data_IF_820970304678
#
_entry.id   IF_820970304678
#
_cell.length_a   1.000
_cell.length_b   1.000
_cell.length_c   1.000
_cell.angle_alpha   90.00
_cell.angle_beta   90.00
_cell.angle_gamma   90.00
#
_symmetry.space_group_name_H-M   'P 1'
#
loop_
_entity.id
_entity.type
_entity.pdbx_description
1 polymer ?
#
# COMPACT_ATOMS: atom_id res chain seq x y z
N UNK A 1 -3.47 7.16 -7.73
CA UNK A 1 -2.52 7.41 -8.26
C UNK A 1 -2.08 8.88 -8.33
N UNK A 2 -0.73 9.04 -8.52
CA UNK A 2 -0.14 10.36 -9.05
C UNK A 2 -0.31 10.76 -10.17
N UNK A 3 -0.68 12.04 -10.36
CA UNK A 3 -1.19 12.22 -12.00
C UNK A 3 -0.81 13.69 -12.23
N UNK A 4 -0.59 13.81 -13.10
CA UNK A 4 -0.35 15.42 -13.76
C UNK A 4 -0.99 15.76 -15.08
N UNK A 5 -1.01 16.94 -14.68
CA UNK A 5 -1.73 18.16 -15.73
C UNK A 5 -0.52 17.81 -17.05
N UNK A 6 -0.66 17.76 -18.70
CA UNK A 6 0.05 17.70 -19.49
C UNK A 6 0.22 19.15 -20.48
N UNK A 7 0.94 19.15 -20.70
CA UNK A 7 0.77 20.70 -21.89
C UNK A 7 -0.23 20.75 -22.89
N UNK A 8 -0.67 19.33 -23.49
CA UNK A 8 -2.08 19.22 -23.95
C UNK A 8 -3.21 19.56 -23.47
N UNK A 9 -2.74 19.57 -21.95
CA UNK A 9 -4.65 19.50 -21.44
C UNK A 9 -5.04 18.22 -20.73
N UNK A 10 -4.49 17.23 -21.09
CA UNK A 10 -4.92 15.77 -20.60
C UNK A 10 -3.89 16.15 -19.82
N UNK A 11 -4.36 14.30 -18.81
CA UNK A 11 -3.48 13.73 -17.37
C UNK A 11 -3.03 12.78 -17.91
N UNK A 12 -1.61 12.88 -16.74
CA UNK A 12 -0.40 11.68 -17.48
C UNK A 12 -0.54 10.89 -16.22
N UNK A 13 -0.57 10.14 -16.14
CA UNK A 13 -0.32 8.76 -14.58
C UNK A 13 1.22 8.74 -14.55
N UNK A 14 1.63 9.47 -13.71
CA UNK A 14 2.90 9.36 -13.23
C UNK A 14 3.40 8.20 -12.63
N UNK A 15 2.54 7.75 -11.67
CA UNK A 15 2.73 6.47 -10.82
C UNK A 15 1.31 5.93 -10.59
N UNK A 16 1.29 4.45 -10.75
CA UNK A 16 0.09 3.54 -10.01
C UNK A 16 0.50 2.76 -8.84
N UNK A 17 -0.04 3.72 -8.15
CA UNK A 17 0.28 3.19 -6.48
C UNK A 17 -0.47 1.52 -6.46
N UNK A 18 0.54 0.35 -5.92
CA UNK A 18 0.44 -1.01 -6.28
C UNK A 18 -0.72 -0.85 -4.41
N UNK A 19 -2.24 -2.15 -4.93
CA UNK A 19 -2.87 -2.01 -3.62
C UNK A 19 -2.40 -3.30 -2.92
N UNK A 20 -3.64 -3.67 -2.03
CA UNK A 20 -3.20 -4.86 -1.50
C UNK A 20 -5.15 -5.35 -1.54
N UNK A 21 -4.68 -6.91 -1.82
CA UNK A 21 -6.32 -7.45 -2.29
C UNK A 21 -7.14 -7.97 -1.15
N UNK A 22 -6.87 -7.80 0.34
CA UNK A 22 -6.82 -8.26 1.37
C UNK A 22 -7.70 -7.29 2.32
N UNK A 23 -7.39 -5.98 1.65
CA UNK A 23 -8.06 -4.90 2.33
C UNK A 23 -8.80 -3.92 1.36
N UNK A 24 -10.57 -3.65 1.32
CA UNK A 24 -10.89 -2.56 0.93
C UNK A 24 -10.12 -1.86 0.14
N UNK A 25 -10.07 -0.65 1.41
CA UNK A 25 -9.53 0.23 1.52
C UNK A 25 -8.48 0.54 0.82
N UNK A 26 -7.73 -0.90 0.72
CA UNK A 26 -6.41 -0.82 -0.07
C UNK A 26 -6.36 -1.13 -0.95
N UNK A 27 -7.78 -1.41 -2.07
CA UNK A 27 -7.50 -1.69 -3.46
C UNK A 27 -6.98 -0.38 -4.51
N UNK A 28 -6.28 -0.66 -5.24
CA UNK A 28 -5.85 0.13 -6.57
C UNK A 28 -6.66 0.49 -7.76
N UNK A 29 -7.78 0.44 -7.74
CA UNK A 29 -8.77 0.52 -9.31
C UNK A 29 -7.75 0.09 -10.25
N UNK A 30 -6.51 1.33 -10.61
CA UNK A 30 -6.05 1.00 -12.03
C UNK A 30 -4.69 -0.04 -11.90
N UNK A 31 -4.55 -1.00 -11.11
CA UNK A 31 -3.87 -2.11 -10.40
C UNK A 31 -4.43 -3.23 -10.23
N UNK A 32 -6.10 -3.48 -10.25
CA UNK A 32 -6.55 -4.71 -10.47
C UNK A 32 -6.40 -5.66 -11.56
N UNK A 33 -6.76 -6.99 -11.55
CA UNK A 33 -5.76 -7.56 -12.69
C UNK A 33 -7.26 -7.17 -13.81
N UNK A 34 -6.71 -7.00 -15.27
CA UNK A 34 -7.55 -7.10 -16.32
C UNK A 34 -7.38 -6.10 -16.79
N UNK A 35 -7.01 -4.60 -15.91
CA UNK A 35 -7.23 -3.14 -16.27
C UNK A 35 -5.88 -2.73 -16.85
N UNK A 36 -4.64 -3.03 -16.50
CA UNK A 36 -3.51 -3.32 -17.61
C UNK A 36 -3.14 -1.33 -17.59
N UNK A 37 -3.13 -0.86 -16.95
CA UNK A 37 -2.94 0.62 -16.73
C UNK A 37 -1.51 0.73 -16.41
N UNK A 38 -0.94 1.69 -17.29
CA UNK A 38 0.46 2.05 -17.48
C UNK A 38 1.10 3.10 -17.37
N UNK A 39 2.34 3.13 -16.43
CA UNK A 39 2.72 4.46 -16.29
C UNK A 39 3.24 5.44 -17.35
N UNK A 40 2.46 6.31 -18.08
CA UNK A 40 3.38 7.51 -18.57
C UNK A 40 1.62 7.79 -20.07
N UNK A 41 0.98 6.49 -19.47
CA UNK A 41 0.01 6.63 -20.14
C UNK A 41 -1.33 8.08 -19.73
N UNK A 42 -2.06 8.48 -20.76
CA UNK A 42 -2.67 9.98 -20.57
C UNK A 42 -4.02 9.26 -20.54
N UNK A 43 -4.92 9.42 -18.99
CA UNK A 43 -6.24 9.68 -19.27
C UNK A 43 -6.98 10.85 -20.30
N UNK A 44 -7.32 10.62 -21.52
CA UNK A 44 -8.07 11.25 -21.91
C UNK A 44 -9.82 11.97 -22.06
N UNK A 45 -10.46 10.39 -21.33
CA UNK A 45 -11.58 10.81 -21.08
C UNK A 45 -12.08 9.72 -20.07
N UNK A 46 -13.06 10.49 -19.26
CA UNK A 46 -13.79 9.98 -18.46
C UNK A 46 -15.34 10.08 -19.17
N UNK A 47 -16.45 8.76 -18.62
CA UNK A 47 -17.44 8.26 -19.43
C UNK A 47 -17.79 9.48 -20.45
N UNK A 48 -17.01 9.30 -21.62
CA UNK A 48 -16.80 10.05 -22.89
C UNK A 48 -16.83 11.81 -23.23
N UNK A 49 -16.18 11.99 -21.56
CA UNK A 49 -16.08 13.26 -21.34
C UNK A 49 -14.49 13.46 -21.31
N UNK A 50 -13.66 14.43 -22.64
CA UNK A 50 -12.50 14.84 -22.93
C UNK A 50 -11.93 15.61 -21.54
N UNK A 51 -10.70 15.04 -20.77
CA UNK A 51 -10.02 14.56 -19.75
C UNK A 51 -9.54 16.72 -19.85
N UNK A 52 -9.18 17.12 -21.23
CA UNK A 52 -8.81 18.48 -21.27
C UNK A 52 -9.89 19.50 -21.28
N UNK A 53 -10.88 19.17 -21.43
CA UNK A 53 -12.16 19.90 -21.58
C UNK A 53 -12.41 20.78 -20.15
N UNK A 54 -11.57 20.04 -18.91
CA UNK A 54 -12.06 20.33 -17.16
C UNK A 54 -10.44 20.43 -16.93
N UNK A 55 -10.43 21.76 -15.94
CA UNK A 55 -9.17 21.89 -15.38
C UNK A 55 -8.92 21.55 -14.48
N UNK A 56 -9.58 20.81 -13.33
CA UNK A 56 -9.79 19.41 -12.71
C UNK A 56 -10.22 18.25 -13.20
N UNK A 57 -9.77 16.92 -13.26
CA UNK A 57 -10.50 15.70 -13.70
C UNK A 57 -11.32 15.32 -12.74
N UNK A 58 -10.91 15.35 -11.50
CA UNK A 58 -11.52 14.90 -10.67
C UNK A 58 -13.24 15.38 -10.13
N UNK A 59 -13.03 16.40 -10.91
CA UNK A 59 -14.88 17.03 -10.97
C UNK A 59 -15.51 16.05 -11.75
N UNK A 60 -14.97 15.27 -12.60
CA UNK A 60 -15.56 14.20 -13.43
C UNK A 60 -15.74 12.79 -13.02
N UNK A 61 -15.22 12.92 -11.05
CA UNK A 61 -15.12 11.55 -10.62
C UNK A 61 -15.89 11.96 -9.29
N UNK A 62 -17.23 12.89 -9.56
CA UNK A 62 -17.56 13.22 -8.24
C UNK A 62 -18.78 12.49 -8.17
N UNK A 63 -19.22 11.80 -6.93
CA UNK A 63 -20.45 10.77 -6.83
C UNK A 63 -20.14 9.14 -7.38
N UNK A 64 -18.68 9.10 -7.94
CA UNK A 64 -18.62 7.97 -8.71
C UNK A 64 -17.87 6.86 -8.11
N UNK A 65 -17.41 6.97 -6.43
CA UNK A 65 -16.82 6.29 -5.64
C UNK A 65 -17.75 5.04 -5.62
N UNK A 66 -16.89 3.73 -6.14
CA UNK A 66 -17.71 2.62 -6.07
C UNK A 66 -18.46 2.09 -7.45
N UNK A 67 -18.31 3.07 -8.01
CA UNK A 67 -19.20 3.28 -9.17
C UNK A 67 -18.52 2.70 -10.30
N UNK A 68 -18.89 1.70 -11.16
CA UNK A 68 -18.14 1.42 -12.63
C UNK A 68 -18.34 2.47 -13.21
N UNK A 69 -17.07 3.30 -13.60
CA UNK A 69 -16.44 4.46 -14.68
C UNK A 69 -16.08 3.83 -15.72
N UNK A 70 -16.32 4.49 -16.94
CA UNK A 70 -15.59 4.33 -18.11
C UNK A 70 -14.22 5.15 -18.14
N UNK A 71 -12.96 4.69 -17.96
CA UNK A 71 -11.80 5.78 -18.51
C UNK A 71 -11.36 5.40 -19.58
N UNK A 72 -10.85 6.08 -20.54
CA UNK A 72 -10.36 6.04 -21.63
C UNK A 72 -8.81 6.50 -21.68
N UNK A 73 -7.59 5.40 -21.81
CA UNK A 73 -6.28 5.70 -21.79
C UNK A 73 -6.33 5.48 -23.43
N UNK A 74 -4.73 6.44 -23.36
CA UNK A 74 -4.05 6.34 -25.00
C UNK A 74 -2.39 6.92 -23.96
N UNK A 75 -1.37 6.00 -24.73
CA UNK A 75 0.01 6.43 -24.81
C UNK A 75 0.50 7.74 -25.36
N UNK A 76 -0.95 8.13 -26.08
CA UNK A 76 -0.68 9.79 -26.63
C UNK A 76 -1.29 10.89 -26.29
N UNK A 77 -1.20 11.91 -25.76
CA UNK A 77 -2.60 12.85 -25.41
C UNK A 77 -3.59 12.96 -26.56
N UNK A 78 -4.21 12.28 -26.93
CA UNK A 78 -5.22 12.66 -27.68
C UNK A 78 -6.13 11.41 -27.35
N UNK A 79 -7.52 11.36 -28.33
CA UNK A 79 -8.83 10.96 -28.14
C UNK A 79 -8.60 9.33 -29.14
N UNK A 80 -8.35 9.86 -30.31
CA UNK A 80 -8.24 9.03 -31.30
C UNK A 80 -7.14 7.56 -30.91
N UNK A 81 -7.52 6.20 -31.10
CA UNK A 81 -6.94 5.71 -30.57
C UNK A 81 -7.13 5.35 -29.16
N UNK A 82 -7.98 5.64 -28.26
CA UNK A 82 -7.35 5.79 -26.91
C UNK A 82 -8.17 3.89 -26.48
N UNK A 83 -7.82 3.45 -25.37
CA UNK A 83 -8.55 2.29 -25.33
C UNK A 83 -9.74 2.32 -23.94
N UNK A 84 -10.36 1.71 -23.94
CA UNK A 84 -11.49 1.76 -22.90
C UNK A 84 -11.46 0.96 -21.88
N UNK A 85 -11.29 0.93 -20.27
CA UNK A 85 -11.17 0.24 -19.29
C UNK A 85 -12.84 0.72 -18.07
N UNK A 86 -12.77 -0.30 -17.53
CA UNK A 86 -13.79 0.33 -16.67
C UNK A 86 -13.06 0.11 -15.18
N UNK A 87 -13.27 1.12 -14.16
CA UNK A 87 -12.56 0.62 -12.88
C UNK A 87 -13.93 1.27 -11.68
N UNK A 88 -13.85 1.32 -10.83
CA UNK A 88 -14.99 2.02 -9.68
C UNK A 88 -13.97 2.72 -8.91
N UNK A 89 -13.70 4.17 -9.24
CA UNK A 89 -13.38 5.10 -8.41
C UNK A 89 -13.22 5.05 -7.03
N UNK A 90 -12.29 5.07 -5.67
CA UNK A 90 -12.36 5.29 -4.76
C UNK A 90 -12.70 6.41 -4.03
N UNK A 91 -13.30 6.38 -3.18
CA UNK A 91 -13.87 7.68 -2.02
C UNK A 91 -12.45 8.23 -1.93
N UNK A 92 -12.11 8.28 -1.44
CA UNK A 92 -10.53 8.44 -0.69
C UNK A 92 -9.14 7.61 -0.98
N UNK A 93 -8.06 8.07 -0.79
CA UNK A 93 -6.70 7.52 -1.70
C UNK A 93 -6.06 7.44 -0.51
N UNK A 94 -6.24 8.17 0.78
CA UNK A 94 -4.89 8.20 1.92
C UNK A 94 -5.06 7.13 2.73
N UNK A 95 -5.57 6.00 2.78
CA UNK A 95 -4.98 4.51 2.64
C UNK A 95 -4.15 4.05 2.14
N UNK A 96 -4.33 4.30 0.34
CA UNK A 96 -3.25 3.80 -0.24
C UNK A 96 -1.96 3.82 -0.04
N UNK A 97 -2.35 5.31 -0.06
CA UNK A 97 -0.86 6.20 -0.15
C UNK A 97 -0.02 5.72 1.19
N UNK A 98 -0.43 6.11 2.58
CA UNK A 98 0.29 5.20 3.81
C UNK A 98 0.46 3.98 3.30
N UNK A 99 -0.27 2.96 2.89
CA UNK A 99 0.16 2.21 2.68
C UNK A 99 1.50 1.81 1.98
N UNK A 100 1.31 2.21 0.46
CA UNK A 100 2.44 2.38 -0.37
C UNK A 100 3.82 3.04 0.22
N UNK A 101 3.28 4.36 0.98
CA UNK A 101 4.59 4.90 1.54
C UNK A 101 5.55 4.26 2.58
N UNK A 102 4.84 2.84 3.74
CA UNK A 102 5.35 1.90 4.67
C UNK A 102 5.89 1.03 4.08
N UNK A 103 5.34 0.25 2.53
CA UNK A 103 5.94 -0.59 1.76
C UNK A 103 7.17 -0.42 0.92
N UNK A 104 7.56 1.02 0.62
CA UNK A 104 8.41 1.99 -0.03
C UNK A 104 9.98 2.28 1.32
N UNK A 105 8.99 2.42 2.48
CA UNK A 105 10.09 2.38 3.52
C UNK A 105 10.67 1.20 3.91
N UNK A 106 9.54 -0.17 4.01
CA UNK A 106 10.44 -1.13 4.45
C UNK A 106 11.51 -1.76 3.35
N UNK A 107 11.22 -1.57 2.03
CA UNK A 107 12.08 -1.95 1.28
C UNK A 107 13.55 -1.27 0.84
N UNK A 108 13.48 0.20 1.74
CA UNK A 108 14.60 1.08 1.55
C UNK A 108 15.34 0.69 3.01
N UNK A 109 14.51 0.27 4.04
CA UNK A 109 15.03 -0.53 4.97
C UNK A 109 16.40 -1.43 4.94
N UNK A 110 15.30 -2.33 4.47
CA UNK A 110 15.71 -3.69 3.89
C UNK A 110 17.09 -3.71 3.16
N UNK A 111 16.89 -2.80 1.93
CA UNK A 111 18.59 -2.30 0.96
C UNK A 111 19.68 -1.71 1.63
N UNK A 112 18.87 -0.37 2.70
CA UNK A 112 20.04 0.10 3.51
C UNK A 112 20.81 -0.87 4.18
N UNK A 113 20.13 -2.22 5.11
CA UNK A 113 20.73 -2.89 5.71
C UNK A 113 21.38 -4.42 5.15
N UNK A 114 21.13 -4.36 3.89
CA UNK A 114 21.21 -5.69 3.28
C UNK A 114 20.52 -6.82 3.99
N UNK A 115 19.14 -6.40 4.13
CA UNK A 115 18.30 -7.48 4.68
C UNK A 115 18.11 -8.03 6.51
N UNK A 116 19.09 -7.07 6.84
CA UNK A 116 19.56 -7.31 8.59
C UNK A 116 18.53 -6.35 9.23
N UNK A 117 17.74 -5.44 8.71
CA UNK A 117 17.15 -4.50 9.63
C UNK A 117 15.44 -4.56 9.33
N UNK A 118 14.51 -4.68 9.70
CA UNK A 118 12.90 -4.19 9.98
C UNK A 118 12.68 -3.21 10.11
N UNK A 119 11.37 -2.71 9.49
CA UNK A 119 10.85 -1.50 9.19
C UNK A 119 9.23 -2.08 9.90
N UNK A 120 9.02 -1.08 11.26
CA UNK A 120 7.71 -1.14 11.73
C UNK A 120 6.95 0.19 11.49
N UNK A 121 6.14 0.43 11.03
CA UNK A 121 5.32 1.84 10.37
C UNK A 121 4.33 2.37 11.85
N UNK A 122 4.08 3.39 11.94
CA UNK A 122 3.04 3.97 13.10
C UNK A 122 1.65 3.00 13.00
N UNK A 123 1.36 2.52 14.12
CA UNK A 123 0.34 1.49 14.58
C UNK A 123 -0.49 2.72 14.41
N UNK A 124 -1.28 2.48 13.46
CA UNK A 124 -2.32 3.63 13.27
C UNK A 124 -3.72 3.06 14.28
N UNK A 125 -4.55 3.43 13.86
CA UNK A 125 -6.24 3.14 14.24
C UNK A 125 -6.46 1.79 15.34
N UNK A 126 -5.71 0.70 14.30
CA UNK A 126 -5.72 -1.09 14.56
C UNK A 126 -4.76 -1.46 15.78
N UNK A 127 -3.71 -0.21 16.30
CA UNK A 127 -2.98 0.09 17.28
C UNK A 127 -2.46 -1.87 16.94
N UNK A 128 -2.66 -2.70 17.88
CA UNK A 128 -1.59 -4.30 17.98
C UNK A 128 -1.95 -4.83 16.78
N UNK A 129 -2.98 -5.00 15.91
CA UNK A 129 -3.22 -5.97 14.84
C UNK A 129 -2.15 -5.04 13.94
N UNK A 130 -2.34 -4.06 13.54
CA UNK A 130 -1.17 -3.16 12.90
C UNK A 130 0.26 -3.70 13.21
N UNK A 131 0.37 -3.50 14.03
CA UNK A 131 2.08 -3.69 14.89
C UNK A 131 2.25 -5.45 14.15
N UNK A 132 1.15 -6.10 14.71
CA UNK A 132 1.17 -7.51 14.57
C UNK A 132 1.71 -8.21 12.56
N UNK A 133 0.99 -7.56 12.48
CA UNK A 133 1.23 -7.33 10.59
C UNK A 133 2.14 -6.94 10.15
N UNK A 134 3.60 -5.98 10.63
CA UNK A 134 4.50 -5.74 10.05
C UNK A 134 5.61 -5.81 11.28
N UNK A 135 5.34 -6.76 12.07
CA UNK A 135 5.96 -7.55 13.40
C UNK A 135 6.41 -8.80 13.10
N UNK A 136 5.29 -9.87 12.89
CA UNK A 136 5.71 -11.18 12.34
C UNK A 136 6.33 -11.67 11.68
N UNK A 137 6.29 -11.00 10.40
CA UNK A 137 7.09 -11.68 9.10
C UNK A 137 8.50 -10.66 9.13
N UNK A 138 8.95 -9.82 10.06
CA UNK A 138 10.05 -9.77 10.08
C UNK A 138 10.81 -10.07 11.38
N UNK A 139 10.55 -11.30 12.69
CA UNK A 139 11.22 -11.99 13.20
C UNK A 139 12.66 -12.54 13.06
N UNK A 140 12.70 -12.58 11.71
CA UNK A 140 14.16 -13.21 11.44
C UNK A 140 15.54 -12.27 11.36
N UNK A 141 14.85 -11.03 11.59
CA UNK A 141 15.54 -9.56 11.34
C UNK A 141 16.36 -9.06 12.52
N UNK A 142 18.17 -8.95 12.55
CA UNK A 142 19.07 -8.85 13.40
C UNK A 142 18.73 -7.43 14.17
N UNK A 143 17.34 -6.43 13.94
CA UNK A 143 17.10 -5.28 14.86
C UNK A 143 15.83 -4.81 13.97
N UNK A 144 14.96 -3.86 14.97
CA UNK A 144 13.85 -3.45 13.92
C UNK A 144 13.83 -1.65 14.26
N UNK A 145 13.47 -0.85 13.15
CA UNK A 145 12.85 0.50 13.55
C UNK A 145 11.63 0.26 13.83
N UNK A 146 11.31 0.78 14.50
CA UNK A 146 9.75 1.34 14.97
C UNK A 146 9.58 2.84 14.79
N UNK A 147 8.81 3.01 13.21
CA UNK A 147 8.36 4.63 12.97
C UNK A 147 7.22 4.79 14.05
N UNK A 148 7.36 5.59 15.03
CA UNK A 148 6.23 5.95 15.87
C UNK A 148 5.93 7.73 15.14
N UNK A 149 6.43 8.18 14.27
CA UNK A 149 6.28 9.54 13.94
C UNK A 149 4.73 9.81 13.99
N UNK A 150 3.85 10.76 13.91
CA UNK A 150 2.81 11.04 14.21
C UNK A 150 1.51 9.56 14.86
N UNK A 151 2.51 9.05 15.72
CA UNK A 151 1.32 8.51 16.81
C UNK A 151 0.73 9.54 18.08
N UNK A 152 -0.50 9.53 17.88
CA UNK A 152 -1.65 10.30 18.59
C UNK A 152 -1.21 9.90 20.51
N UNK A 153 -0.77 8.72 20.77
CA UNK A 153 -0.67 7.78 21.99
C UNK A 153 -2.28 6.92 21.13
N UNK A 154 -2.24 6.19 22.85
CA UNK A 154 -2.60 5.01 23.00
C UNK A 154 -2.57 4.49 23.86
N UNK A 155 -3.62 3.61 24.67
CA UNK A 155 -3.05 2.32 25.18
C UNK A 155 -2.76 0.56 25.02
N UNK A 156 -2.25 0.71 23.79
CA UNK A 156 -1.34 -0.24 23.54
C UNK A 156 0.45 -0.67 23.51
N UNK A 157 0.66 0.04 24.40
CA UNK A 157 2.27 0.16 24.64
C UNK A 157 2.59 -0.99 25.55
N UNK A 158 1.81 -1.32 26.49
CA UNK A 158 2.22 -2.54 27.39
C UNK A 158 2.23 -3.59 26.67
N UNK A 159 1.15 -3.63 25.76
CA UNK A 159 1.03 -5.03 25.16
C UNK A 159 2.26 -5.04 23.53
N UNK A 160 2.75 -3.87 22.85
CA UNK A 160 4.03 -3.93 21.94
C UNK A 160 5.14 -4.68 23.34
N UNK A 161 5.64 -3.61 24.39
CA UNK A 161 6.38 -4.15 24.90
C UNK A 161 6.54 -5.58 25.52
N UNK A 162 5.42 -5.73 25.94
CA UNK A 162 5.19 -7.56 26.28
C UNK A 162 5.77 -8.48 24.86
N UNK A 163 5.45 -8.02 23.57
CA UNK A 163 5.77 -8.91 22.58
C UNK A 163 7.14 -8.29 22.09
N UNK A 164 7.15 -7.29 22.39
CA UNK A 164 9.14 -7.39 21.85
C UNK A 164 10.35 -7.35 23.07
N UNK A 165 10.07 -8.17 24.70
CA UNK A 165 10.49 -8.32 25.72
C UNK A 165 9.78 -9.78 25.86
N UNK A 166 9.81 -10.47 25.01
CA UNK A 166 9.91 -11.74 25.09
C UNK A 166 10.75 -12.28 25.35
N UNK A 167 10.93 -13.77 26.05
CA UNK A 167 12.22 -14.54 26.14
C UNK A 167 11.37 -15.89 26.10
N UNK A 168 12.37 -16.81 25.41
CA UNK A 168 12.05 -18.30 25.11
C UNK A 168 12.05 -18.78 26.60
N UNK A 169 11.07 -19.35 27.20
CA UNK A 169 11.51 -20.90 28.59
C UNK A 169 11.76 -21.96 28.34
N UNK A 170 11.01 -22.25 27.04
CA UNK A 170 10.96 -23.64 26.16
C UNK A 170 11.50 -23.48 24.72
N UNK A 171 11.87 -24.40 24.52
CA UNK A 171 12.39 -25.03 22.94
C UNK A 171 11.48 -26.40 22.76
N UNK A 172 10.55 -26.24 21.51
CA UNK A 172 9.25 -27.70 21.10
C UNK A 172 10.40 -27.80 20.06
N UNK A 173 10.00 -29.13 19.71
CA UNK A 173 10.45 -30.04 18.41
C UNK A 173 9.56 -30.66 18.15
N UNK A 174 8.92 -30.74 17.00
CA UNK A 174 7.81 -32.03 16.27
C UNK A 174 8.82 -33.02 15.69
N UNK A 175 8.72 -34.70 16.26
CA UNK A 175 9.40 -35.72 15.35
C UNK A 175 9.05 -35.62 13.69
N UNK A 176 10.47 -35.74 13.23
CA UNK A 176 10.47 -35.36 12.12
C UNK A 176 10.53 -33.83 11.17
N UNK A 177 10.84 -33.32 11.93
CA UNK A 177 10.57 -31.73 11.89
C UNK A 177 11.92 -31.27 11.87
N UNK A 178 13.16 -30.45 11.07
CA UNK A 178 14.05 -29.27 11.18
C UNK A 178 13.76 -28.05 11.86
N UNK A 179 12.53 -27.56 11.98
CA UNK A 179 12.22 -26.34 12.88
C UNK A 179 11.96 -26.47 14.54
N UNK A 180 13.06 -25.62 15.11
CA UNK A 180 12.87 -25.44 16.44
C UNK A 180 11.76 -24.39 16.59
N UNK A 181 10.46 -24.99 17.50
CA UNK A 181 9.66 -24.12 18.12
C UNK A 181 10.09 -23.24 19.34
N UNK A 182 9.93 -22.03 19.46
CA UNK A 182 9.65 -21.47 20.96
C UNK A 182 8.53 -21.06 22.19
N UNK A 183 8.31 -21.49 23.44
CA UNK A 183 7.43 -20.87 23.93
C UNK A 183 7.68 -19.90 24.82
N UNK A 184 7.46 -18.56 24.78
CA UNK A 184 6.24 -18.17 24.02
C UNK A 184 6.57 -18.09 22.37
N UNK A 185 5.84 -18.81 21.72
CA UNK A 185 6.21 -18.21 20.16
C UNK A 185 6.58 -16.75 19.36
N UNK A 186 6.81 -16.98 18.43
CA UNK A 186 6.98 -15.09 17.76
C UNK A 186 7.96 -14.32 18.51
N UNK A 187 8.94 -14.71 19.42
CA UNK A 187 10.28 -14.67 20.12
C UNK A 187 11.20 -13.70 19.00
N UNK A 188 11.76 -12.64 18.80
CA UNK A 188 12.79 -11.97 18.01
C UNK A 188 13.89 -12.53 18.69
N UNK A 189 14.97 -12.65 18.18
CA UNK A 189 15.84 -13.50 17.92
C UNK A 189 17.13 -12.47 17.29
N UNK A 190 17.40 -11.76 18.00
CA UNK A 190 18.68 -11.07 17.17
C UNK A 190 19.67 -10.91 17.82
#
# INVERSE_FOLDING_TARGET
AEISRDKSGFFRLEKILPGASWSKSLRSPLAEPGIEAKVGEFIVAIDGVPTNSVKDMYSLLVGKADVPTEISLNSKPQLEGARKIVISPLEEEYSLYHYNWVQDNIKKVDKASNGKIGYIPDMGPEGLNEFSRYFYPQLDKEGLIIDDRANGGGNVSPMILERLSREPYRLTMRGGSVRIGTVPDAVQVG
#
